data_IF_200798475823
#
_entry.id   IF_200798475823
#
_cell.length_a   1.000
_cell.length_b   1.000
_cell.length_c   1.000
_cell.angle_alpha   90.00
_cell.angle_beta   90.00
_cell.angle_gamma   90.00
#
_symmetry.space_group_name_H-M   'P 1'
#
loop_
_entity.id
_entity.type
_entity.pdbx_description
1 polymer ?
#
# COMPACT_ATOMS: atom_id res chain seq x y z
N UNK A 1 -13.20 15.70 -9.62
CA UNK A 1 -12.94 14.35 -8.70
C UNK A 1 -12.72 13.83 -9.53
N UNK A 2 -11.95 12.85 -9.99
CA UNK A 2 -11.95 11.40 -11.34
C UNK A 2 -12.09 10.61 -10.52
N UNK A 3 -11.33 10.04 -9.51
CA UNK A 3 -11.74 8.65 -8.93
C UNK A 3 -11.47 8.75 -6.94
N UNK A 4 -12.19 7.73 -6.45
CA UNK A 4 -11.57 7.86 -5.45
C UNK A 4 -11.52 5.94 -5.04
N UNK A 5 -10.70 5.54 -3.83
CA UNK A 5 -10.64 4.43 -3.69
C UNK A 5 -10.61 4.36 -2.53
N UNK A 6 -11.22 3.29 -2.02
CA UNK A 6 -11.59 3.19 -0.32
C UNK A 6 -11.12 2.14 -0.28
N UNK A 7 -10.12 1.77 0.81
CA UNK A 7 -8.91 0.35 1.58
C UNK A 7 -9.71 0.03 2.52
N UNK A 8 -9.92 -1.37 2.38
CA UNK A 8 -10.54 -2.15 3.75
C UNK A 8 -9.11 -2.69 3.87
N UNK A 9 -9.37 -4.04 4.74
CA UNK A 9 -8.20 -4.96 4.95
C UNK A 9 -8.78 -5.83 5.61
N UNK A 10 -9.00 -7.21 4.90
CA UNK A 10 -9.74 -8.17 4.91
C UNK A 10 -10.76 -8.52 4.28
N UNK A 11 -11.74 -9.39 4.26
CA UNK A 11 -13.50 -9.81 3.51
C UNK A 11 -14.20 -9.87 4.15
N UNK A 12 -14.50 -9.33 5.87
CA UNK A 12 -15.35 -9.29 6.71
C UNK A 12 -15.41 -8.64 7.40
N UNK A 13 -16.63 -8.06 8.15
CA UNK A 13 -16.89 -6.81 9.21
C UNK A 13 -15.86 -7.21 10.17
N UNK A 14 -15.76 -7.82 10.29
CA UNK A 14 -14.99 -8.49 11.59
C UNK A 14 -13.11 -8.51 11.45
N UNK A 15 -12.95 -8.86 10.78
CA UNK A 15 -11.16 -8.54 10.36
C UNK A 15 -11.23 -7.43 9.79
N UNK A 16 -11.58 -6.39 9.04
CA UNK A 16 -11.84 -5.17 8.92
C UNK A 16 -11.74 -4.32 10.01
N UNK A 17 -12.87 -4.57 11.22
CA UNK A 17 -12.52 -3.97 12.62
C UNK A 17 -11.30 -4.26 13.58
N UNK A 18 -10.85 -5.70 13.35
CA UNK A 18 -10.00 -6.11 13.91
C UNK A 18 -8.85 -5.19 13.43
N UNK A 19 -8.51 -5.28 12.23
CA UNK A 19 -7.49 -5.11 11.55
C UNK A 19 -7.26 -3.37 11.88
N UNK A 20 -7.93 -2.63 11.22
CA UNK A 20 -8.32 -1.39 11.38
C UNK A 20 -8.19 -0.77 12.63
N UNK A 21 -8.56 -1.75 13.65
CA UNK A 21 -8.85 -1.54 15.43
C UNK A 21 -9.52 0.09 15.67
N UNK A 22 -10.37 -0.35 15.14
CA UNK A 22 -11.47 0.70 15.07
C UNK A 22 -13.26 -0.37 14.97
N UNK A 23 -14.41 0.49 14.94
CA UNK A 23 -15.48 -0.55 14.49
C UNK A 23 -16.19 0.63 13.10
N UNK A 24 -15.20 0.75 12.72
CA UNK A 24 -16.02 1.93 11.56
C UNK A 24 -16.53 1.23 10.28
N UNK A 25 -16.90 -0.11 10.10
CA UNK A 25 -17.03 -0.75 8.96
C UNK A 25 -18.16 -0.17 8.43
N UNK A 26 -19.38 -0.44 9.32
CA UNK A 26 -20.60 0.49 9.02
C UNK A 26 -20.53 1.56 8.45
N UNK A 27 -19.94 2.56 9.04
CA UNK A 27 -19.84 3.64 9.00
C UNK A 27 -18.98 4.04 7.23
N UNK A 28 -18.00 3.37 6.76
CA UNK A 28 -16.99 3.26 5.81
C UNK A 28 -18.35 2.95 4.45
N UNK A 29 -18.99 1.47 4.83
CA UNK A 29 -20.10 1.16 4.23
C UNK A 29 -21.09 2.35 3.67
N UNK A 30 -21.77 2.34 4.40
CA UNK A 30 -22.51 3.91 4.80
C UNK A 30 -22.39 5.06 3.71
N UNK A 31 -20.96 4.98 3.87
CA UNK A 31 -20.36 6.45 3.22
C UNK A 31 -20.21 5.64 1.56
N UNK A 32 -19.80 4.62 1.45
CA UNK A 32 -19.45 4.07 0.08
C UNK A 32 -21.00 4.36 -0.88
N UNK A 33 -22.21 3.66 -0.10
CA UNK A 33 -23.25 3.81 -0.92
C UNK A 33 -23.91 5.36 -0.92
N UNK A 34 -23.86 5.95 0.00
CA UNK A 34 -24.07 7.38 -0.14
C UNK A 34 -23.54 8.17 -1.56
N UNK A 35 -22.06 7.81 -1.23
CA UNK A 35 -20.84 8.16 -2.71
C UNK A 35 -21.86 8.14 -3.81
N UNK A 36 -21.77 6.42 -3.84
CA UNK A 36 -22.58 6.02 -5.55
C UNK A 36 -23.87 6.45 -5.63
N UNK A 37 -24.72 6.28 -4.86
CA UNK A 37 -26.44 7.30 -4.85
C UNK A 37 -26.40 8.69 -5.23
N UNK A 38 -25.60 9.57 -4.91
CA UNK A 38 -24.97 11.10 -5.23
C UNK A 38 -24.49 11.07 -6.52
N UNK A 39 -23.91 10.03 -6.82
CA UNK A 39 -22.74 10.19 -7.81
C UNK A 39 -24.00 9.60 -9.10
N UNK A 40 -24.86 8.78 -8.91
CA UNK A 40 -26.04 8.85 -9.64
C UNK A 40 -25.14 8.17 -10.91
N UNK A 41 -26.12 8.48 -12.12
CA UNK A 41 -25.45 8.25 -13.50
C UNK A 41 -24.57 8.23 -14.25
N UNK A 42 -23.44 9.72 -13.17
CA UNK A 42 -22.69 10.55 -13.80
C UNK A 42 -21.83 8.93 -13.53
N UNK A 43 -20.63 9.18 -14.86
CA UNK A 43 -19.63 8.48 -15.19
C UNK A 43 -18.45 8.83 -13.11
N UNK A 44 -18.24 9.77 -12.91
CA UNK A 44 -17.25 10.17 -12.11
C UNK A 44 -17.90 10.67 -10.59
N UNK A 45 -17.32 10.09 -9.44
CA UNK A 45 -15.67 9.53 -9.27
C UNK A 45 -16.08 8.30 -9.76
N UNK A 46 -14.78 7.36 -10.22
CA UNK A 46 -14.71 6.33 -10.85
C UNK A 46 -14.41 6.03 -9.12
N UNK A 47 -15.20 4.66 -8.29
CA UNK A 47 -15.18 4.51 -6.64
C UNK A 47 -14.09 3.32 -7.31
N UNK A 48 -13.24 2.64 -7.08
CA UNK A 48 -12.47 1.24 -6.45
C UNK A 48 -12.80 0.57 -5.00
N UNK A 49 -12.87 -0.40 -4.85
CA UNK A 49 -12.86 -0.98 -3.62
C UNK A 49 -11.36 -1.43 -3.63
N UNK A 50 -10.08 -1.44 -2.78
CA UNK A 50 -9.13 -1.83 -2.29
C UNK A 50 -9.40 -2.80 -1.07
N UNK A 51 -8.90 -4.02 -1.63
CA UNK A 51 -8.88 -5.08 -0.02
C UNK A 51 -7.73 -5.75 0.28
N UNK A 52 -6.89 -5.91 1.53
CA UNK A 52 -5.58 -6.73 1.27
C UNK A 52 -6.08 -8.08 2.31
N UNK A 53 -5.47 -8.63 1.81
CA UNK A 53 -6.21 -10.33 2.65
C UNK A 53 -5.06 -10.78 3.28
N UNK A 54 -5.23 -11.25 4.43
CA UNK A 54 -4.20 -12.61 5.29
C UNK A 54 -4.38 -13.89 4.82
N UNK A 55 -5.78 -14.33 5.42
CA UNK A 55 -5.93 -15.82 5.56
C UNK A 55 -7.35 -16.08 5.84
N UNK A 56 -8.11 -15.18 5.11
CA UNK A 56 -9.23 -15.31 4.64
C UNK A 56 -9.53 -16.51 3.65
N UNK A 57 -10.89 -17.12 3.77
CA UNK A 57 -11.49 -18.07 2.88
C UNK A 57 -11.77 -17.81 1.72
N UNK A 58 -11.58 -18.69 0.64
CA UNK A 58 -12.01 -18.49 -1.27
C UNK A 58 -13.78 -17.74 -0.61
N UNK A 59 -14.46 -18.80 0.15
CA UNK A 59 -16.18 -18.05 0.31
C UNK A 59 -16.33 -16.70 1.21
N UNK A 60 -15.04 -16.46 1.70
CA UNK A 60 -15.43 -14.92 2.21
C UNK A 60 -14.85 -13.79 1.19
N UNK A 61 -13.64 -14.19 0.19
CA UNK A 61 -13.41 -13.46 -0.43
C UNK A 61 -14.38 -13.05 -1.42
N UNK A 62 -14.32 -14.09 -2.36
CA UNK A 62 -15.99 -14.58 -3.23
C UNK A 62 -17.14 -13.58 -3.03
N UNK A 63 -17.59 -13.73 -1.51
CA UNK A 63 -18.55 -12.69 -0.96
C UNK A 63 -18.57 -11.23 -1.01
N UNK A 64 -17.03 -11.06 -0.72
CA UNK A 64 -16.29 -9.53 -0.57
C UNK A 64 -16.95 -8.92 -2.03
N UNK A 65 -16.00 -9.66 -3.13
CA UNK A 65 -16.34 -9.08 -4.73
C UNK A 65 -17.60 -9.35 -5.21
N UNK A 66 -18.34 -10.27 -4.77
CA UNK A 66 -20.05 -10.54 -5.61
C UNK A 66 -20.50 -9.19 -4.92
N UNK A 67 -20.02 -8.35 -3.71
CA UNK A 67 -21.05 -7.94 -3.13
C UNK A 67 -20.89 -6.40 -3.50
N UNK A 68 -19.39 -6.42 -3.75
CA UNK A 68 -19.30 -4.86 -3.95
C UNK A 68 -18.98 -4.70 -5.82
N UNK A 69 -18.53 -5.59 -6.58
CA UNK A 69 -18.82 -5.80 -8.14
C UNK A 69 -20.00 -4.94 -8.77
N UNK A 70 -21.22 -5.52 -7.67
CA UNK A 70 -22.34 -4.36 -8.14
C UNK A 70 -22.88 -2.82 -7.79
N UNK A 71 -21.66 -2.75 -7.50
CA UNK A 71 -21.96 -1.29 -6.44
C UNK A 71 -21.11 -0.13 -7.01
N UNK A 72 -20.15 -0.71 -7.25
CA UNK A 72 -18.83 0.14 -7.48
C UNK A 72 -17.83 -0.31 -9.18
N UNK A 73 -17.17 0.55 -9.45
CA UNK A 73 -16.51 0.51 -10.66
C UNK A 73 -15.46 -0.31 -10.86
N UNK A 74 -15.36 -0.99 -10.04
CA UNK A 74 -14.09 -2.08 -9.30
C UNK A 74 -13.52 -2.75 -8.28
N UNK A 75 -12.92 -3.74 -8.30
CA UNK A 75 -12.94 -4.04 -6.48
C UNK A 75 -11.35 -4.49 -7.23
N UNK A 76 -10.53 -4.27 -6.49
CA UNK A 76 -9.19 -5.10 -6.48
C UNK A 76 -8.35 -6.00 -5.24
N UNK A 77 -7.78 -6.72 -5.06
CA UNK A 77 -7.57 -7.85 -4.26
C UNK A 77 -6.07 -7.66 -4.11
N UNK A 78 -5.19 -7.76 -3.15
CA UNK A 78 -4.03 -7.51 -2.47
C UNK A 78 -4.16 -8.64 -1.42
N UNK A 79 -2.78 -8.96 -1.00
CA UNK A 79 -2.05 -9.13 -0.30
C UNK A 79 -1.56 -8.51 0.73
N UNK A 80 -1.99 -8.86 1.90
CA UNK A 80 -1.01 -7.93 3.24
C UNK A 80 0.37 -8.37 3.47
N UNK A 81 1.05 -7.28 2.97
CA UNK A 81 2.69 -7.40 3.86
C UNK A 81 2.77 -7.90 5.07
N UNK A 82 2.80 -8.67 5.46
CA UNK A 82 3.10 -9.29 7.19
C UNK A 82 4.27 -8.73 7.70
N UNK A 83 5.62 -8.80 6.48
CA UNK A 83 6.82 -8.34 7.02
C UNK A 83 6.84 -6.26 7.96
N UNK A 84 5.83 -6.03 7.06
CA UNK A 84 5.37 -4.89 7.42
C UNK A 84 4.43 -4.39 8.58
N UNK A 85 4.20 -5.07 9.38
CA UNK A 85 3.29 -5.17 10.73
C UNK A 85 4.02 -4.82 11.91
N UNK A 86 3.71 -4.62 12.40
CA UNK A 86 4.08 -3.78 14.02
C UNK A 86 2.99 -4.76 15.20
N UNK A 87 3.56 -6.24 15.55
CA UNK A 87 2.46 -6.62 16.49
C UNK A 87 2.08 -5.83 17.35
N UNK A 88 3.10 -5.08 18.18
CA UNK A 88 2.68 -4.73 19.27
C UNK A 88 1.94 -3.33 19.14
N UNK A 89 1.75 -3.23 17.88
CA UNK A 89 0.33 -1.81 17.75
C UNK A 89 -1.32 -2.90 17.70
N UNK A 90 -0.63 -4.05 17.38
CA UNK A 90 -1.95 -4.90 17.43
C UNK A 90 -2.88 -5.42 18.83
N UNK A 91 -3.75 -4.51 19.28
CA UNK A 91 -4.53 -5.23 20.57
C UNK A 91 -5.15 -6.06 20.94
N UNK A 92 -5.74 -7.09 19.60
CA UNK A 92 -5.99 -8.42 20.10
C UNK A 92 -4.88 -9.28 20.25
N UNK A 93 -4.81 -10.15 21.18
CA UNK A 93 -3.75 -10.91 21.37
C UNK A 93 -3.80 -12.36 20.74
N UNK A 94 -4.90 -12.71 19.83
CA UNK A 94 -5.19 -13.94 19.39
C UNK A 94 -4.86 -13.51 17.85
N UNK A 95 -5.39 -12.24 17.58
CA UNK A 95 -4.93 -11.80 16.19
C UNK A 95 -3.62 -11.60 15.97
N UNK A 96 -2.83 -11.19 16.94
CA UNK A 96 -1.46 -11.16 16.85
C UNK A 96 -0.85 -12.36 16.60
N UNK A 97 -1.16 -13.33 17.58
CA UNK A 97 -1.15 -14.39 17.08
C UNK A 97 -1.05 -15.40 16.15
N UNK A 98 -2.30 -14.86 15.69
CA UNK A 98 -2.64 -15.79 14.26
C UNK A 98 -1.69 -15.18 12.90
N UNK A 99 -1.31 -13.86 13.25
CA UNK A 99 -0.53 -13.12 12.43
C UNK A 99 0.88 -13.52 12.59
N UNK A 100 1.22 -13.77 13.88
CA UNK A 100 3.07 -14.56 13.93
C UNK A 100 3.12 -15.66 13.25
N UNK A 101 1.81 -16.18 13.46
CA UNK A 101 1.90 -17.85 12.77
C UNK A 101 1.81 -17.83 11.35
N UNK A 102 0.80 -17.01 10.93
CA UNK A 102 0.89 -16.65 9.34
C UNK A 102 2.02 -16.14 8.68
N UNK A 103 3.44 -15.59 9.82
CA UNK A 103 4.45 -14.93 9.38
C UNK A 103 5.60 -16.42 9.49
N UNK A 104 5.67 -17.04 10.33
CA UNK A 104 6.48 -18.20 10.16
C UNK A 104 5.56 -19.18 9.29
N UNK A 105 4.94 -18.98 8.66
CA UNK A 105 4.43 -20.04 7.46
C UNK A 105 4.84 -19.24 6.44
N UNK A 106 5.26 -17.97 6.17
CA UNK A 106 5.23 -17.22 5.06
C UNK A 106 6.62 -17.93 3.90
N UNK A 107 5.78 -18.37 2.60
CA UNK A 107 6.85 -18.82 2.08
C UNK A 107 7.07 -17.37 0.41
N UNK A 108 7.44 -16.60 0.88
CA UNK A 108 7.68 -15.84 0.12
C UNK A 108 9.41 -15.65 -0.12
N UNK A 109 10.17 -15.42 -1.30
CA UNK A 109 11.50 -15.68 -0.94
C UNK A 109 11.53 -14.19 -1.43
N UNK A 110 12.71 -13.76 -0.23
CA UNK A 110 13.31 -12.73 -0.01
C UNK A 110 14.71 -12.40 -0.96
N UNK A 111 14.45 -12.31 -1.86
CA UNK A 111 15.39 -11.83 -3.25
C UNK A 111 15.38 -10.33 -3.60
N UNK A 112 16.27 -9.66 -3.97
CA UNK A 112 16.38 -8.56 -4.19
C UNK A 112 16.70 -8.45 -5.87
N UNK A 113 15.67 -7.86 -6.18
CA UNK A 113 15.77 -7.36 -7.62
C UNK A 113 15.86 -6.10 -8.03
N UNK A 114 16.02 -5.84 -8.88
CA UNK A 114 16.36 -4.30 -9.54
C UNK A 114 15.15 -3.27 -9.51
N UNK A 115 15.38 -2.28 -8.39
CA UNK A 115 14.13 -1.17 -8.05
C UNK A 115 14.21 -0.46 -9.18
N UNK A 116 12.56 -0.36 -9.88
CA UNK A 116 12.41 0.18 -10.78
C UNK A 116 11.89 1.50 -10.80
N UNK A 117 11.21 1.39 -9.31
CA UNK A 117 10.19 2.15 -8.81
C UNK A 117 10.78 3.92 -8.63
N UNK A 118 12.99 3.78 -8.63
CA UNK A 118 13.44 5.25 -8.56
C UNK A 118 13.44 5.76 -10.05
N UNK A 119 13.13 5.00 -11.02
CA UNK A 119 13.20 5.48 -12.39
C UNK A 119 11.70 6.05 -12.79
N UNK A 120 10.60 5.73 -11.95
CA UNK A 120 9.18 6.00 -12.51
C UNK A 120 8.59 6.66 -12.11
N UNK A 121 8.98 7.29 -10.47
CA UNK A 121 8.06 8.20 -9.86
C UNK A 121 9.18 9.05 -8.82
N UNK A 122 8.50 9.96 -8.47
CA UNK A 122 8.87 10.80 -7.02
C UNK A 122 7.87 10.58 -5.87
N UNK A 123 7.82 10.78 -4.59
CA UNK A 123 7.01 10.98 -3.43
C UNK A 123 7.30 12.36 -3.12
N UNK A 124 6.43 13.82 -2.88
CA UNK A 124 6.46 14.62 -2.15
C UNK A 124 5.57 14.72 -1.03
N UNK A 125 6.45 14.90 -0.24
CA UNK A 125 5.64 15.04 1.21
C UNK A 125 5.04 16.18 1.38
N UNK A 126 4.25 15.85 3.05
CA UNK A 126 3.56 17.05 3.17
C UNK A 126 4.15 18.34 3.10
N UNK A 127 5.48 18.58 3.62
CA UNK A 127 6.62 19.37 4.11
C UNK A 127 7.18 20.08 3.08
N UNK A 128 7.17 19.21 1.80
CA UNK A 128 7.53 19.69 0.34
C UNK A 128 8.83 19.16 0.31
N UNK A 129 9.32 18.42 0.81
CA UNK A 129 10.37 17.51 0.89
C UNK A 129 10.17 16.41 -0.25
N UNK A 130 10.99 15.83 -1.14
CA UNK A 130 10.77 15.10 -1.92
C UNK A 130 11.73 13.41 -1.95
N UNK A 131 11.40 12.64 -1.94
CA UNK A 131 11.62 10.89 -1.93
C UNK A 131 11.48 10.50 -3.05
N UNK A 132 12.89 9.37 -3.42
CA UNK A 132 12.50 8.79 -4.43
C UNK A 132 11.65 7.37 -4.55
N UNK A 133 11.19 7.08 -3.47
CA UNK A 133 10.42 5.79 -2.71
C UNK A 133 8.97 6.13 -1.77
N UNK A 134 7.96 5.66 -1.94
CA UNK A 134 6.75 5.75 -1.58
C UNK A 134 6.56 5.36 -0.69
N UNK A 135 7.94 4.64 -0.38
CA UNK A 135 7.55 3.34 1.20
C UNK A 135 8.64 3.82 2.42
N UNK A 136 9.21 5.31 1.81
CA UNK A 136 10.14 5.83 2.53
C UNK A 136 9.84 7.09 3.48
N UNK A 137 8.70 6.64 4.47
CA UNK A 137 8.47 7.28 5.67
C UNK A 137 9.18 8.06 6.52
N UNK A 138 10.31 7.91 6.52
CA UNK A 138 11.52 8.14 7.32
C UNK A 138 12.75 9.41 6.90
N UNK A 139 11.84 9.81 5.64
CA UNK A 139 12.84 10.69 4.57
C UNK A 139 14.54 9.98 4.76
N UNK A 140 14.59 8.51 4.54
CA UNK A 140 16.09 7.84 4.00
C UNK A 140 16.27 8.40 2.94
N UNK A 141 15.65 8.53 2.12
CA UNK A 141 16.02 8.57 0.06
C UNK A 141 15.30 9.42 -0.25
N UNK A 142 15.90 10.74 0.70
CA UNK A 142 15.26 12.05 0.36
C UNK A 142 16.59 12.51 -1.10
N UNK A 143 15.86 13.13 -2.13
CA UNK A 143 16.48 13.87 -3.14
C UNK A 143 16.34 15.27 -3.50
N UNK A 144 15.14 16.06 -3.15
CA UNK A 144 15.12 17.29 -3.08
C UNK A 144 14.30 17.76 -2.16
N UNK A 145 13.89 19.07 -2.48
CA UNK A 145 12.89 19.79 -1.74
C UNK A 145 11.84 20.73 -2.89
N UNK A 146 10.31 20.52 -3.22
CA UNK A 146 9.45 21.07 -4.15
C UNK A 146 9.45 22.55 -3.78
N UNK A 147 9.93 23.12 -2.32
CA UNK A 147 9.62 24.31 -1.72
C UNK A 147 10.50 25.37 -2.92
N UNK A 148 11.89 24.65 -2.92
CA UNK A 148 12.86 25.29 -3.45
C UNK A 148 13.27 24.89 -4.77
N UNK A 149 13.21 23.81 -5.51
CA UNK A 149 13.22 23.04 -7.12
C UNK A 149 12.16 22.48 -7.52
N UNK A 150 12.18 22.93 -8.74
CA UNK A 150 11.67 21.91 -9.26
C UNK A 150 11.24 21.03 -9.52
N UNK A 151 10.35 19.80 -9.61
CA UNK A 151 10.48 18.39 -9.46
C UNK A 151 11.18 18.11 -11.01
N UNK A 152 11.60 18.59 -12.19
CA UNK A 152 11.98 18.52 -13.38
C UNK A 152 13.93 18.55 -12.40
N UNK A 153 14.07 19.58 -12.11
CA UNK A 153 15.27 19.92 -11.34
C UNK A 153 16.11 18.92 -10.16
N UNK A 154 14.92 18.34 -9.65
CA UNK A 154 15.26 17.28 -8.78
C UNK A 154 15.47 16.08 -9.19
N UNK A 155 14.51 15.24 -10.45
CA UNK A 155 14.45 14.11 -11.12
C UNK A 155 15.99 13.90 -12.18
N UNK A 156 16.25 15.11 -12.64
CA UNK A 156 17.42 15.49 -13.85
C UNK A 156 18.87 15.37 -12.82
N UNK A 157 18.68 16.56 -12.09
CA UNK A 157 20.02 17.01 -11.42
C UNK A 157 20.39 16.66 -10.13
N UNK A 158 19.24 15.87 -9.54
CA UNK A 158 19.62 15.75 -8.24
C UNK A 158 20.86 14.73 -7.78
N UNK A 159 21.88 15.03 -7.49
CA UNK A 159 22.73 13.66 -6.72
C UNK A 159 22.57 12.81 -6.25
N UNK A 160 21.70 12.71 -5.08
CA UNK A 160 21.37 11.93 -4.12
C UNK A 160 20.87 10.52 -4.55
N UNK A 161 19.74 11.43 -5.70
CA UNK A 161 18.81 10.48 -7.08
C UNK A 161 19.93 9.42 -7.74
N UNK A 162 20.77 10.40 -8.07
CA UNK A 162 21.83 9.64 -9.20
C UNK A 162 22.63 8.65 -8.37
N UNK A 163 22.93 8.82 -7.05
CA UNK A 163 23.46 7.88 -6.12
C UNK A 163 22.70 6.52 -5.73
N UNK A 164 21.76 6.52 -5.47
CA UNK A 164 20.84 5.51 -5.02
C UNK A 164 20.16 5.05 -6.52
N UNK A 165 19.91 5.31 -7.64
CA UNK A 165 19.96 4.81 -8.54
C UNK A 165 21.34 3.64 -8.71
N UNK A 166 22.59 4.36 -8.92
CA UNK A 166 23.62 3.56 -9.39
C UNK A 166 23.81 2.44 -8.27
N UNK A 167 23.34 2.15 -7.09
CA UNK A 167 23.68 1.78 -6.02
C UNK A 167 22.54 0.73 -6.10
N UNK A 168 21.58 0.92 -6.62
CA UNK A 168 20.31 -0.15 -6.87
C UNK A 168 20.46 -0.75 -7.90
N UNK A 169 20.76 -0.04 -9.16
CA UNK A 169 21.39 -0.90 -10.30
C UNK A 169 22.47 -2.01 -9.84
N UNK A 170 23.34 -1.82 -8.96
CA UNK A 170 24.54 -2.66 -8.64
C UNK A 170 24.21 -4.05 -7.09
N UNK A 171 22.85 -4.10 -7.27
CA UNK A 171 22.59 -4.79 -6.34
C UNK A 171 22.57 -4.57 -4.53
N UNK A 172 23.33 -3.30 -4.64
CA UNK A 172 23.50 -2.65 -3.37
C UNK A 172 22.41 -2.27 -2.39
N UNK A 173 21.42 -3.20 -2.37
CA UNK A 173 20.12 -2.59 -1.70
C UNK A 173 20.70 -2.83 0.13
N UNK A 174 21.44 -3.20 0.62
CA UNK A 174 21.68 -3.56 2.16
C UNK A 174 22.63 -2.28 1.91
N UNK A 175 23.15 -1.36 1.66
CA UNK A 175 23.78 -0.17 1.60
C UNK A 175 22.49 0.74 1.73
N UNK A 176 21.43 0.42 1.79
CA UNK A 176 20.58 2.01 2.03
C UNK A 176 19.87 1.44 2.98
N UNK A 177 19.94 2.22 4.13
CA UNK A 177 18.87 1.91 5.24
C UNK A 177 17.30 1.21 5.09
N UNK A 178 16.48 2.02 4.15
CA UNK A 178 15.50 1.71 3.44
C UNK A 178 15.17 0.44 2.50
N UNK A 179 15.72 0.37 1.98
CA UNK A 179 16.40 -1.06 0.91
C UNK A 179 16.72 -2.27 1.08
N UNK A 180 17.28 -2.35 2.61
CA UNK A 180 18.17 -3.36 3.26
C UNK A 180 16.89 -4.44 3.92
N UNK A 181 15.66 -4.42 3.46
CA UNK A 181 14.43 -4.96 4.15
C UNK A 181 13.32 -4.58 3.10
N UNK A 182 14.06 -4.30 1.72
CA UNK A 182 12.68 -3.99 0.76
C UNK A 182 12.63 -5.12 -0.53
N UNK A 183 11.98 -6.35 0.33
CA UNK A 183 12.04 -7.39 -0.89
C UNK A 183 10.63 -7.16 -2.12
N UNK A 184 10.48 -7.56 -3.31
CA UNK A 184 9.65 -7.84 -3.30
C UNK A 184 8.92 -9.12 -3.87
N UNK A 185 7.33 -8.50 -2.77
CA UNK A 185 6.45 -9.63 -2.29
C UNK A 185 5.45 -10.09 -3.14
N UNK A 186 5.13 -10.07 -4.11
CA UNK A 186 3.96 -10.06 -5.39
C UNK A 186 5.09 -11.30 -6.29
N UNK A 187 4.29 -12.34 -6.34
CA UNK A 187 4.52 -13.40 -7.47
C UNK A 187 4.78 -12.64 -9.09
N UNK A 188 5.77 -13.16 -10.08
CA UNK A 188 5.52 -12.39 -10.76
C UNK A 188 4.14 -13.21 -11.16
N UNK A 189 3.03 -13.03 -12.26
CA UNK A 189 1.76 -13.74 -12.81
C UNK A 189 2.90 -14.01 -14.48
#
# INVERSE_FOLDING_TARGET
MDSIIFSFQGATKEQYEIMRNNSKYNVLVDNILKLIDTRGKLKKPYVHISTTLTDETEEEVKNFVDYWVGIVDSVGIGKTNLSRLNFHLIKSLDVAKRLFELKEKETIRKIYRECTEVYQKLSVDWDGKVSCCCSDYDNFLTVGDANEQTLYEIWNNSPDLRLYRELLDKYKHRSLALCCTCYHTYEEF
#
